data_IF_702833365091
#
_entry.id   IF_702833365091
#
_cell.length_a   1.000
_cell.length_b   1.000
_cell.length_c   1.000
_cell.angle_alpha   90.00
_cell.angle_beta   90.00
_cell.angle_gamma   90.00
#
_symmetry.space_group_name_H-M   'P 1'
#
loop_
_entity.id
_entity.type
_entity.pdbx_description
1 polymer ?
#
# COMPACT_ATOMS: atom_id res chain seq x y z
N UNK A 1 -18.14 -52.47 -5.85
CA UNK A 1 -17.69 -51.55 -6.42
C UNK A 1 -18.55 -50.31 -5.91
N UNK A 2 -18.05 -49.60 -5.30
CA UNK A 2 -17.95 -48.32 -4.63
C UNK A 2 -18.30 -47.31 -5.53
N UNK A 3 -19.33 -47.04 -6.11
CA UNK A 3 -19.56 -45.55 -6.66
C UNK A 3 -19.79 -44.18 -5.47
N UNK A 4 -18.73 -43.58 -5.64
CA UNK A 4 -18.23 -42.15 -5.06
C UNK A 4 -19.13 -41.38 -5.69
N UNK A 5 -19.70 -40.16 -4.46
CA UNK A 5 -20.74 -39.39 -4.69
C UNK A 5 -19.81 -38.21 -4.07
N UNK A 6 -19.56 -37.65 -5.41
CA UNK A 6 -19.09 -36.24 -5.36
C UNK A 6 -20.16 -35.23 -4.19
N UNK A 7 -19.61 -34.41 -3.59
CA UNK A 7 -20.95 -33.44 -3.39
C UNK A 7 -20.85 -32.26 -5.02
N UNK A 8 -21.96 -32.08 -4.98
CA UNK A 8 -22.46 -31.24 -6.44
C UNK A 8 -21.74 -30.04 -5.69
N UNK A 9 -20.97 -29.41 -7.16
CA UNK A 9 -20.41 -28.10 -7.24
C UNK A 9 -21.68 -27.05 -6.84
N UNK A 10 -22.27 -26.16 -6.06
CA UNK A 10 -23.09 -25.41 -6.47
C UNK A 10 -22.86 -24.22 -7.59
N UNK A 11 -23.61 -24.03 -8.14
CA UNK A 11 -23.78 -23.44 -9.45
C UNK A 11 -23.92 -21.74 -9.47
N UNK A 12 -23.27 -20.88 -10.12
CA UNK A 12 -23.11 -20.06 -9.89
C UNK A 12 -24.33 -19.07 -9.90
N UNK A 13 -25.37 -19.40 -10.22
CA UNK A 13 -26.99 -18.92 -9.93
C UNK A 13 -27.06 -18.93 -8.55
N UNK A 14 -26.63 -19.56 -7.53
CA UNK A 14 -27.33 -19.28 -6.27
C UNK A 14 -26.67 -18.91 -5.09
N UNK A 15 -25.67 -18.25 -5.46
CA UNK A 15 -24.76 -17.06 -4.71
C UNK A 15 -25.58 -15.83 -4.78
N UNK A 16 -25.72 -15.72 -6.23
CA UNK A 16 -26.46 -14.16 -6.33
C UNK A 16 -27.97 -14.78 -5.77
N UNK A 17 -28.25 -15.85 -5.33
CA UNK A 17 -29.44 -15.66 -4.57
C UNK A 17 -29.80 -15.24 -3.10
N UNK A 18 -28.19 -15.39 -2.61
CA UNK A 18 -28.45 -15.42 -0.89
C UNK A 18 -27.96 -14.03 -0.64
N UNK A 19 -27.44 -13.19 -1.46
CA UNK A 19 -27.16 -12.15 -1.03
C UNK A 19 -28.38 -11.20 -1.74
N UNK A 20 -29.44 -11.52 -2.42
CA UNK A 20 -30.68 -10.62 -3.90
C UNK A 20 -32.18 -11.90 -2.91
N UNK A 21 -32.22 -11.64 -2.05
CA UNK A 21 -33.47 -12.49 -1.40
C UNK A 21 -34.86 -11.14 -1.62
N UNK A 22 -34.78 -9.98 -1.80
CA UNK A 22 -35.48 -8.95 -2.26
C UNK A 22 -35.18 -8.65 -3.98
N UNK A 23 -34.13 -8.95 -4.55
CA UNK A 23 -33.99 -7.87 -5.50
C UNK A 23 -34.16 -8.83 -7.47
N UNK A 24 -34.63 -10.08 -6.76
CA UNK A 24 -34.27 -11.92 -7.77
C UNK A 24 -35.21 -12.04 -8.49
N UNK A 25 -36.36 -11.28 -9.05
CA UNK A 25 -37.88 -11.50 -9.55
C UNK A 25 -37.29 -10.92 -10.67
N UNK A 26 -36.82 -10.35 -11.09
CA UNK A 26 -36.61 -9.37 -12.56
C UNK A 26 -34.53 -9.36 -13.00
N UNK A 27 -33.99 -10.36 -12.07
CA UNK A 27 -33.12 -10.29 -12.78
C UNK A 27 -32.67 -11.54 -14.11
N UNK A 28 -33.32 -11.93 -14.74
CA UNK A 28 -33.01 -13.07 -15.72
C UNK A 28 -32.91 -12.33 -16.93
N UNK A 29 -31.73 -11.91 -17.81
CA UNK A 29 -31.26 -11.17 -18.70
C UNK A 29 -31.22 -10.39 -19.04
N UNK A 30 -31.15 -8.75 -17.78
CA UNK A 30 -30.47 -7.28 -18.13
C UNK A 30 -29.92 -7.10 -16.91
N UNK A 31 -28.55 -6.51 -16.96
CA UNK A 31 -28.16 -5.83 -15.71
C UNK A 31 -28.50 -4.87 -15.04
N UNK A 32 -28.22 -5.42 -13.54
CA UNK A 32 -28.91 -4.62 -12.37
C UNK A 32 -29.18 -2.99 -12.39
N UNK A 33 -30.18 -2.66 -12.27
CA UNK A 33 -30.41 -0.99 -12.56
C UNK A 33 -29.42 -0.62 -11.14
N UNK A 34 -28.97 0.59 -11.72
CA UNK A 34 -27.88 1.03 -10.24
C UNK A 34 -28.71 1.59 -8.94
N UNK A 35 -30.01 2.27 -9.87
CA UNK A 35 -30.45 2.97 -9.04
C UNK A 35 -31.09 1.80 -7.92
N UNK A 36 -32.16 0.96 -8.38
CA UNK A 36 -32.21 -0.22 -7.25
C UNK A 36 -31.34 -0.75 -6.68
N UNK A 37 -30.14 -1.14 -6.89
CA UNK A 37 -29.02 -1.57 -6.49
C UNK A 37 -28.84 -0.71 -5.05
N UNK A 38 -28.42 0.56 -5.07
CA UNK A 38 -28.45 1.71 -4.62
C UNK A 38 -29.38 1.69 -3.45
N UNK A 39 -30.85 1.97 -3.62
CA UNK A 39 -31.73 1.65 -2.71
C UNK A 39 -31.91 0.26 -2.01
N UNK A 40 -31.57 -0.81 -2.80
CA UNK A 40 -31.44 -2.10 -1.94
C UNK A 40 -30.46 -2.54 -0.45
N UNK A 41 -28.90 -1.28 -1.03
CA UNK A 41 -27.98 -1.61 -0.19
C UNK A 41 -28.50 -0.68 1.18
N UNK A 42 -29.14 0.64 1.03
CA UNK A 42 -29.68 1.41 1.76
C UNK A 42 -30.52 0.77 2.72
N UNK A 43 -31.52 0.13 1.98
CA UNK A 43 -32.90 -0.95 2.96
C UNK A 43 -32.22 -2.05 3.49
N UNK A 44 -31.23 -2.77 3.12
CA UNK A 44 -31.00 -3.74 4.05
C UNK A 44 -30.34 -3.45 5.41
N UNK A 45 -29.40 -1.88 5.01
CA UNK A 45 -28.28 -1.62 6.50
C UNK A 45 -29.37 -0.71 7.31
N UNK A 46 -30.20 0.01 6.70
CA UNK A 46 -31.40 0.72 7.39
C UNK A 46 -33.01 -0.03 6.99
N UNK A 47 -33.39 -0.97 7.56
CA UNK A 47 -34.65 -1.41 7.35
C UNK A 47 -35.84 -0.17 7.39
N UNK A 48 -35.12 1.22 8.33
CA UNK A 48 -36.52 2.16 8.12
C UNK A 48 -36.39 3.27 7.19
N UNK A 49 -35.26 2.87 6.12
CA UNK A 49 -35.02 3.99 5.06
C UNK A 49 -36.56 3.78 4.09
N UNK A 50 -36.83 5.04 3.95
CA UNK A 50 -38.13 5.60 3.02
C UNK A 50 -37.25 5.72 1.23
N UNK A 51 -37.50 4.66 0.68
CA UNK A 51 -36.85 4.13 -0.73
C UNK A 51 -37.73 5.25 -1.47
N UNK A 52 -39.14 5.49 -1.49
CA UNK A 52 -39.82 6.73 -1.90
C UNK A 52 -39.25 7.91 -1.91
N UNK A 53 -38.77 8.36 -0.99
CA UNK A 53 -38.70 9.60 -1.02
C UNK A 53 -36.58 9.76 -1.64
N UNK A 54 -35.87 8.92 -1.45
CA UNK A 54 -34.65 8.34 -1.96
C UNK A 54 -35.00 8.76 -3.95
N UNK A 55 -35.80 8.00 -4.29
CA UNK A 55 -36.86 7.80 -5.40
C UNK A 55 -36.87 9.10 -6.10
N UNK A 56 -37.95 9.60 -5.05
CA UNK A 56 -37.99 11.15 -5.60
C UNK A 56 -36.82 11.97 -5.88
N UNK A 57 -36.78 12.39 -4.84
CA UNK A 57 -35.25 13.00 -4.99
C UNK A 57 -34.01 12.85 -6.43
N UNK A 58 -33.86 11.76 -6.86
CA UNK A 58 -32.97 11.28 -7.69
C UNK A 58 -33.99 11.81 -9.09
N UNK A 59 -35.43 11.10 -9.19
CA UNK A 59 -36.66 11.97 -10.08
C UNK A 59 -36.12 12.92 -10.48
N UNK A 60 -36.37 14.41 -9.19
CA UNK A 60 -35.67 15.39 -9.56
C UNK A 60 -34.64 15.97 -9.70
N UNK A 61 -33.37 15.22 -9.77
CA UNK A 61 -32.56 15.59 -10.29
C UNK A 61 -32.35 14.90 -11.74
N UNK A 62 -32.87 14.00 -12.26
CA UNK A 62 -33.05 13.83 -13.82
C UNK A 62 -33.51 15.20 -14.32
N UNK A 63 -34.59 14.99 -13.68
CA UNK A 63 -35.83 15.93 -15.17
C UNK A 63 -35.04 17.40 -14.41
N UNK A 64 -34.18 18.33 -13.52
CA UNK A 64 -33.75 19.07 -13.71
C UNK A 64 -32.37 19.23 -14.36
N UNK A 65 -31.75 18.29 -14.66
CA UNK A 65 -30.52 17.75 -15.52
C UNK A 65 -30.83 18.15 -16.59
N UNK A 66 -31.83 16.83 -16.82
CA UNK A 66 -32.29 17.15 -18.48
C UNK A 66 -33.13 18.05 -18.89
N UNK A 67 -33.49 18.88 -18.37
CA UNK A 67 -33.88 20.63 -18.70
C UNK A 67 -32.61 21.62 -18.79
N UNK A 68 -31.28 21.13 -18.28
CA UNK A 68 -30.40 22.37 -18.12
C UNK A 68 -29.23 21.62 -19.59
N UNK A 69 -29.65 20.19 -19.84
CA UNK A 69 -28.95 19.79 -21.03
C UNK A 69 -29.50 20.38 -21.84
N UNK A 70 -30.83 20.37 -22.11
CA UNK A 70 -31.63 20.52 -23.52
C UNK A 70 -30.95 21.80 -23.99
N UNK A 71 -31.03 21.60 -25.66
CA UNK A 71 -29.92 22.64 -25.91
C UNK A 71 -28.54 22.57 -26.22
N UNK A 72 -27.76 21.78 -25.44
CA UNK A 72 -26.46 21.74 -25.50
C UNK A 72 -26.10 20.61 -26.48
N UNK A 73 -25.45 21.26 -27.19
CA UNK A 73 -24.78 20.16 -28.15
C UNK A 73 -23.11 19.73 -28.36
N UNK A 74 -22.74 20.50 -27.71
CA UNK A 74 -20.98 19.86 -27.48
C UNK A 74 -20.82 19.21 -26.46
N UNK A 75 -20.09 17.92 -26.36
CA UNK A 75 -19.68 16.91 -25.65
C UNK A 75 -19.13 17.74 -24.05
N UNK A 76 -18.26 18.44 -24.05
CA UNK A 76 -17.77 19.34 -23.27
C UNK A 76 -18.81 19.98 -22.30
N UNK A 77 -19.20 20.87 -22.90
CA UNK A 77 -20.63 21.57 -22.03
C UNK A 77 -21.77 20.94 -21.37
N UNK A 78 -22.06 19.43 -21.81
CA UNK A 78 -22.65 18.63 -21.34
C UNK A 78 -22.42 18.17 -20.25
N UNK A 79 -20.56 17.70 -20.21
CA UNK A 79 -20.15 17.32 -19.36
C UNK A 79 -19.77 18.40 -17.87
N UNK A 80 -19.80 20.26 -18.64
CA UNK A 80 -19.56 20.64 -17.82
C UNK A 80 -20.95 21.24 -16.91
N UNK A 81 -22.17 20.96 -17.72
CA UNK A 81 -23.59 21.18 -16.99
C UNK A 81 -23.75 19.72 -15.99
N UNK A 82 -23.62 18.28 -16.67
CA UNK A 82 -23.54 17.41 -15.39
C UNK A 82 -22.74 17.96 -14.13
N UNK A 83 -21.28 18.42 -13.94
CA UNK A 83 -20.52 18.64 -13.23
C UNK A 83 -21.01 20.27 -12.16
N UNK A 84 -21.43 20.62 -12.92
CA UNK A 84 -21.73 22.25 -12.95
C UNK A 84 -23.27 21.75 -11.40
N UNK A 85 -24.52 21.05 -12.13
CA UNK A 85 -25.43 20.87 -11.56
C UNK A 85 -25.50 19.76 -10.26
N UNK A 86 -24.38 18.97 -10.25
CA UNK A 86 -24.22 18.21 -8.56
C UNK A 86 -23.54 19.12 -7.60
N UNK A 87 -22.37 19.60 -8.21
CA UNK A 87 -20.85 20.10 -7.45
C UNK A 87 -21.58 21.63 -7.33
N UNK A 88 -21.96 22.87 -8.32
CA UNK A 88 -22.12 23.87 -7.75
C UNK A 88 -23.75 24.19 -7.45
N UNK A 89 -24.69 23.62 -7.57
CA UNK A 89 -26.36 24.03 -7.60
C UNK A 89 -26.64 22.92 -6.54
N UNK A 90 -26.29 21.81 -6.88
CA UNK A 90 -27.12 20.61 -5.34
C UNK A 90 -25.81 20.63 -4.12
N UNK A 91 -24.75 21.23 -4.49
CA UNK A 91 -23.82 21.45 -3.74
C UNK A 91 -23.81 20.31 -2.68
N UNK A 92 -23.03 19.05 -3.73
CA UNK A 92 -22.57 17.80 -3.48
C UNK A 92 -21.16 18.03 -3.37
N UNK A 93 -20.47 17.01 -1.94
CA UNK A 93 -18.79 17.52 -1.72
C UNK A 93 -18.95 15.76 -1.50
N UNK A 94 -17.38 15.38 -1.04
CA UNK A 94 -16.75 14.31 -1.14
C UNK A 94 -16.61 14.32 0.95
N UNK A 95 -16.42 13.68 1.24
CA UNK A 95 -15.78 12.83 2.24
C UNK A 95 -14.70 12.01 1.99
N UNK A 96 -13.09 11.82 2.77
CA UNK A 96 -12.25 10.64 2.84
C UNK A 96 -12.69 9.71 3.13
N UNK A 97 -13.59 9.99 4.30
CA UNK A 97 -13.96 8.57 5.14
C UNK A 97 -14.59 7.90 4.95
N UNK A 98 -14.45 6.59 4.39
CA UNK A 98 -15.55 5.58 4.17
C UNK A 98 -15.72 4.67 5.39
N UNK A 99 -14.76 5.02 6.52
CA UNK A 99 -15.35 3.95 7.57
C UNK A 99 -17.17 4.69 8.33
N UNK A 100 -17.50 5.72 7.57
CA UNK A 100 -19.18 6.32 7.80
C UNK A 100 -20.16 5.86 6.97
N UNK A 101 -20.70 4.82 7.66
CA UNK A 101 -22.42 4.64 6.86
C UNK A 101 -22.29 5.61 5.97
N UNK A 102 -23.00 7.07 6.67
CA UNK A 102 -23.84 8.15 6.27
C UNK A 102 -23.07 8.66 4.94
N UNK A 103 -21.65 8.36 4.94
CA UNK A 103 -20.83 8.67 3.65
C UNK A 103 -21.20 7.81 2.39
N UNK A 104 -21.63 6.57 2.49
CA UNK A 104 -21.89 5.96 1.96
C UNK A 104 -23.23 5.50 1.13
N UNK A 105 -24.11 5.06 2.28
CA UNK A 105 -25.47 4.89 1.69
C UNK A 105 -26.42 5.88 1.71
N UNK A 106 -27.06 5.54 0.11
CA UNK A 106 -27.74 6.46 -0.83
C UNK A 106 -28.60 7.63 0.27
N UNK A 107 -29.57 6.98 0.87
CA UNK A 107 -30.39 8.04 1.69
C UNK A 107 -29.23 9.22 2.63
N UNK A 108 -28.51 9.00 3.55
CA UNK A 108 -27.43 9.61 3.97
C UNK A 108 -26.90 10.75 3.23
N UNK A 109 -26.34 10.00 2.02
CA UNK A 109 -25.57 11.06 0.68
C UNK A 109 -26.33 12.20 0.40
N UNK A 110 -27.78 11.57 -0.10
CA UNK A 110 -29.00 12.67 -0.29
C UNK A 110 -29.21 13.63 0.61
N UNK A 111 -29.72 13.25 1.79
CA UNK A 111 -30.27 14.48 2.53
C UNK A 111 -28.72 14.80 3.62
N UNK A 112 -27.50 14.62 3.68
CA UNK A 112 -26.13 15.52 4.02
C UNK A 112 -25.28 16.06 2.74
N UNK A 113 -25.98 15.72 1.51
CA UNK A 113 -25.31 16.38 0.57
C UNK A 113 -23.49 15.87 0.26
N UNK A 114 -22.95 15.23 0.98
CA UNK A 114 -21.94 14.27 1.34
C UNK A 114 -21.81 13.13 1.23
N UNK A 115 -20.19 12.38 0.01
CA UNK A 115 -20.42 11.24 0.31
C UNK A 115 -19.11 10.98 -0.07
N UNK A 116 -18.57 9.39 0.10
CA UNK A 116 -17.72 8.67 -0.27
C UNK A 116 -17.60 8.64 -1.74
N UNK A 117 -16.22 9.13 -2.48
CA UNK A 117 -15.87 9.16 -3.69
C UNK A 117 -16.86 8.26 -4.67
N UNK A 118 -16.93 7.02 -4.61
CA UNK A 118 -17.66 5.93 -4.99
C UNK A 118 -19.40 6.04 -4.79
N UNK A 119 -19.90 6.46 -3.32
CA UNK A 119 -21.59 6.37 -3.08
C UNK A 119 -21.79 8.09 -4.18
N UNK A 120 -20.92 8.66 -4.27
CA UNK A 120 -21.66 10.20 -5.27
C UNK A 120 -21.61 9.98 -6.34
N UNK A 121 -20.09 9.18 -7.15
CA UNK A 121 -20.10 8.63 -8.04
C UNK A 121 -21.64 8.09 -8.88
N UNK A 122 -21.47 6.81 -8.00
CA UNK A 122 -22.78 5.89 -8.26
C UNK A 122 -23.62 6.65 -8.57
N UNK A 123 -24.57 7.59 -7.40
CA UNK A 123 -25.45 8.36 -7.52
C UNK A 123 -26.09 8.85 -8.78
N UNK A 124 -24.85 10.02 -9.01
CA UNK A 124 -24.61 10.72 -10.31
C UNK A 124 -25.10 9.80 -11.22
N UNK A 125 -24.15 8.80 -11.48
CA UNK A 125 -24.20 7.78 -12.61
C UNK A 125 -25.80 7.15 -12.52
N UNK A 126 -26.22 7.12 -11.38
CA UNK A 126 -28.05 6.03 -11.76
C UNK A 126 -28.68 7.52 -12.20
N UNK A 127 -28.43 8.71 -12.23
CA UNK A 127 -29.28 9.64 -12.88
C UNK A 127 -28.91 10.12 -14.08
N UNK A 128 -27.79 9.92 -14.52
CA UNK A 128 -26.72 10.07 -15.73
C UNK A 128 -27.59 8.97 -16.65
N UNK A 129 -27.80 7.86 -16.49
CA UNK A 129 -28.26 6.31 -16.78
C UNK A 129 -29.58 6.65 -17.02
N UNK A 130 -30.92 6.68 -16.76
CA UNK A 130 -32.03 7.38 -16.66
C UNK A 130 -32.01 8.55 -18.02
N UNK A 131 -31.56 9.04 -17.89
CA UNK A 131 -30.88 10.05 -19.00
C UNK A 131 -29.91 9.75 -20.51
N UNK A 132 -30.11 8.29 -20.19
CA UNK A 132 -29.27 8.02 -21.34
C UNK A 132 -27.74 9.07 -21.89
N UNK A 133 -27.19 9.45 -20.83
CA UNK A 133 -25.63 9.91 -20.84
C UNK A 133 -24.34 9.19 -21.00
N UNK A 134 -23.63 9.84 -22.05
CA UNK A 134 -22.79 8.63 -22.01
C UNK A 134 -21.75 8.92 -20.74
N UNK A 135 -21.68 9.09 -19.52
CA UNK A 135 -21.19 8.81 -18.70
C UNK A 135 -21.15 7.42 -18.28
N UNK A 136 -19.67 7.17 -17.42
CA UNK A 136 -19.09 5.86 -16.70
C UNK A 136 -18.71 6.16 -15.51
N UNK A 137 -18.17 5.01 -15.01
CA UNK A 137 -17.37 5.04 -13.41
C UNK A 137 -16.16 4.59 -14.40
N UNK A 138 -15.02 5.47 -13.33
CA UNK A 138 -13.99 4.95 -13.91
C UNK A 138 -12.67 4.76 -12.48
N UNK A 139 -12.30 3.39 -12.12
CA UNK A 139 -11.38 2.86 -11.01
C UNK A 139 -9.78 3.33 -11.71
N UNK A 140 -9.23 3.93 -10.44
CA UNK A 140 -7.94 4.17 -10.65
C UNK A 140 -7.51 3.37 -9.07
N UNK A 141 -6.15 3.07 -8.95
CA UNK A 141 -5.96 2.22 -7.56
C UNK A 141 -6.56 3.00 -6.31
N UNK A 142 -7.27 2.45 -5.50
CA UNK A 142 -8.23 3.18 -4.80
C UNK A 142 -8.46 4.21 -4.37
N UNK A 143 -9.36 4.58 -5.71
CA UNK A 143 -10.48 5.74 -6.32
C UNK A 143 -10.46 5.35 -7.62
N UNK A 144 -12.04 6.35 -7.38
CA UNK A 144 -13.51 6.00 -8.48
C UNK A 144 -13.64 7.81 -8.67
N UNK A 145 -13.76 7.84 -10.26
CA UNK A 145 -14.15 9.20 -10.84
C UNK A 145 -15.19 9.05 -11.58
N UNK A 146 -15.98 10.32 -12.43
CA UNK A 146 -16.65 9.95 -13.29
C UNK A 146 -16.24 10.27 -15.15
N UNK A 147 -16.55 9.43 -16.11
CA UNK A 147 -16.02 9.89 -17.36
C UNK A 147 -16.99 10.01 -18.16
N UNK A 148 -16.81 11.25 -19.21
CA UNK A 148 -18.08 11.23 -20.20
C UNK A 148 -17.27 10.79 -21.27
N UNK A 149 -17.74 10.12 -22.17
CA UNK A 149 -17.29 9.49 -23.11
C UNK A 149 -18.24 9.67 -24.86
N UNK A 150 -17.89 10.45 -25.33
CA UNK A 150 -18.77 10.88 -26.55
C UNK A 150 -18.05 11.29 -27.52
N UNK A 151 -18.27 10.61 -29.20
CA UNK A 151 -18.02 10.83 -30.10
C UNK A 151 -16.20 11.04 -30.24
N UNK A 152 -15.63 9.94 -29.48
CA UNK A 152 -13.80 9.70 -29.20
C UNK A 152 -13.49 11.17 -28.45
N UNK A 153 -14.26 11.95 -28.01
CA UNK A 153 -14.11 12.85 -26.60
C UNK A 153 -14.16 11.78 -25.11
N UNK A 154 -13.06 12.06 -24.51
CA UNK A 154 -13.47 11.77 -23.17
C UNK A 154 -13.21 12.97 -21.81
N UNK A 155 -13.91 12.99 -21.15
CA UNK A 155 -13.77 14.51 -20.09
C UNK A 155 -13.72 13.46 -18.37
N UNK A 156 -12.15 13.32 -17.57
CA UNK A 156 -12.55 13.17 -16.15
C UNK A 156 -13.26 14.02 -15.41
N UNK A 157 -14.35 13.99 -14.48
CA UNK A 157 -15.21 14.71 -14.03
C UNK A 157 -14.63 14.05 -12.46
N UNK A 158 -13.94 14.62 -12.12
CA UNK A 158 -13.24 14.57 -10.61
C UNK A 158 -14.25 14.76 -9.35
N UNK A 159 -15.36 13.60 -9.12
CA UNK A 159 -16.08 14.14 -7.58
C UNK A 159 -15.50 14.75 -6.56
N UNK A 160 -14.23 13.91 -5.96
CA UNK A 160 -13.90 14.69 -4.98
C UNK A 160 -13.15 16.12 -5.50
N UNK A 161 -13.13 16.97 -6.36
CA UNK A 161 -12.73 18.21 -6.64
C UNK A 161 -13.59 19.23 -6.80
N UNK A 162 -15.09 18.50 -6.68
CA UNK A 162 -16.24 19.36 -7.10
C UNK A 162 -16.18 19.50 -8.93
N UNK A 163 -16.22 18.35 -9.24
CA UNK A 163 -16.80 17.75 -10.49
C UNK A 163 -15.19 18.88 -11.76
N UNK A 164 -14.15 18.67 -11.05
CA UNK A 164 -13.12 19.49 -11.94
C UNK A 164 -12.73 18.64 -12.85
N UNK A 165 -12.71 18.85 -14.09
CA UNK A 165 -11.67 18.03 -15.32
C UNK A 165 -10.58 17.74 -15.16
N UNK A 166 -10.15 16.28 -15.12
CA UNK A 166 -8.63 15.66 -15.26
C UNK A 166 -8.44 14.97 -15.78
N UNK A 167 -7.17 15.48 -17.03
CA UNK A 167 -6.41 14.35 -17.57
C UNK A 167 -5.91 12.90 -17.09
N UNK A 168 -5.99 11.64 -17.88
CA UNK A 168 -5.49 10.37 -17.40
C UNK A 168 -3.77 10.88 -16.69
N UNK A 169 -3.23 11.46 -17.23
CA UNK A 169 -2.01 12.23 -16.79
C UNK A 169 -2.01 12.30 -14.91
N UNK A 170 -3.23 13.11 -14.73
CA UNK A 170 -3.40 13.17 -13.15
C UNK A 170 -3.34 12.24 -12.44
N UNK A 171 -4.05 10.72 -13.05
CA UNK A 171 -4.02 9.62 -12.04
C UNK A 171 -2.84 8.75 -12.45
N UNK A 172 -1.90 9.35 -13.50
CA UNK A 172 -0.68 8.38 -13.98
C UNK A 172 0.19 8.20 -12.12
N UNK A 173 0.22 9.27 -11.14
CA UNK A 173 0.58 8.62 -9.76
C UNK A 173 0.03 7.39 -9.18
N UNK A 174 -0.85 7.12 -9.67
CA UNK A 174 -1.24 5.70 -8.82
C UNK A 174 -1.31 4.85 -9.95
N UNK A 175 -0.02 4.27 -10.10
CA UNK A 175 0.65 3.37 -10.61
C UNK A 175 -0.17 2.05 -10.56
N UNK A 176 -0.36 1.01 -11.46
CA UNK A 176 -1.14 -0.03 -11.74
C UNK A 176 0.07 -0.91 -12.35
N UNK A 177 -0.18 -2.54 -12.45
CA UNK A 177 1.00 -3.04 -13.05
C UNK A 177 -0.26 -2.92 -14.64
N UNK A 178 1.03 -4.10 -15.91
CA UNK A 178 0.45 -4.06 -16.87
C UNK A 178 -0.86 -4.71 -16.87
N UNK A 179 -0.94 -5.86 -15.94
CA UNK A 179 -1.68 -6.80 -15.87
C UNK A 179 -3.63 -5.85 -15.43
N UNK A 180 -3.60 -5.41 -14.57
CA UNK A 180 -4.08 -3.85 -13.78
C UNK A 180 -4.67 -3.31 -14.98
N UNK A 181 -3.95 -2.57 -16.18
CA UNK A 181 -4.77 -1.79 -17.08
C UNK A 181 -5.15 -2.40 -17.96
N UNK A 182 -4.98 -4.02 -18.68
CA UNK A 182 -5.23 -4.48 -19.69
C UNK A 182 -6.16 -5.35 -18.94
N UNK A 183 -6.22 -5.74 -18.25
CA UNK A 183 -7.72 -6.10 -17.27
C UNK A 183 -8.98 -5.35 -17.62
N UNK A 184 -8.72 -4.06 -17.65
CA UNK A 184 -10.03 -3.11 -17.51
C UNK A 184 -10.10 -2.88 -16.16
N UNK A 185 -9.34 -2.97 -15.66
CA UNK A 185 -9.78 -2.64 -13.63
C UNK A 185 -9.31 -1.56 -13.48
N UNK A 186 -8.61 -0.50 -14.43
CA UNK A 186 -8.23 0.61 -14.40
C UNK A 186 -8.02 1.25 -15.68
N UNK A 187 -8.28 2.61 -15.47
CA UNK A 187 -8.68 4.05 -16.61
C UNK A 187 -9.22 3.45 -17.45
N UNK A 188 -10.24 2.35 -17.21
CA UNK A 188 -11.29 1.90 -18.09
C UNK A 188 -12.89 2.14 -17.87
N UNK A 189 -13.27 2.77 -18.66
CA UNK A 189 -15.42 2.46 -18.09
C UNK A 189 -15.54 0.94 -17.59
N UNK A 190 -15.96 1.48 -16.17
CA UNK A 190 -16.59 -0.02 -15.60
C UNK A 190 -17.95 -0.32 -16.12
N UNK A 191 -18.22 -1.82 -16.46
CA UNK A 191 -19.35 -2.14 -16.46
C UNK A 191 -20.71 -2.08 -15.66
N UNK A 192 -21.51 -2.86 -15.86
CA UNK A 192 -22.28 -2.84 -14.11
C UNK A 192 -22.10 -3.78 -13.42
N UNK A 193 -21.40 -4.91 -13.89
CA UNK A 193 -21.01 -5.65 -12.71
C UNK A 193 -20.37 -5.20 -11.89
N UNK A 194 -18.83 -4.60 -12.69
CA UNK A 194 -17.89 -3.92 -11.97
C UNK A 194 -18.35 -2.49 -11.12
N UNK A 195 -19.15 -1.77 -11.21
CA UNK A 195 -19.72 -1.04 -10.38
C UNK A 195 -20.52 -1.64 -9.05
N UNK A 196 -21.43 -2.75 -9.49
CA UNK A 196 -21.71 -2.97 -7.97
C UNK A 196 -20.54 -3.81 -7.44
N UNK A 197 -19.67 -4.25 -7.72
CA UNK A 197 -18.44 -4.99 -7.30
C UNK A 197 -17.67 -4.03 -6.41
N UNK A 198 -17.49 -2.77 -6.83
CA UNK A 198 -17.08 -1.87 -6.07
C UNK A 198 -17.75 -1.40 -4.96
N UNK A 199 -19.55 -0.96 -5.23
CA UNK A 199 -20.15 -0.85 -4.14
C UNK A 199 -20.30 -1.90 -3.12
N UNK A 200 -20.07 -3.35 -3.17
CA UNK A 200 -19.82 -4.78 -2.44
C UNK A 200 -18.52 -4.41 -1.62
N UNK A 201 -17.24 -3.72 -2.16
CA UNK A 201 -16.27 -3.72 -1.69
C UNK A 201 -16.02 -2.68 -0.55
N UNK A 202 -16.48 -1.82 -0.78
CA UNK A 202 -17.18 -0.57 0.26
C UNK A 202 -17.65 -1.05 1.32
N UNK A 203 -19.01 -1.31 0.99
CA UNK A 203 -19.78 -2.07 2.06
C UNK A 203 -19.18 -2.86 3.15
N UNK A 204 -18.72 -3.86 2.39
CA UNK A 204 -17.70 -5.01 2.80
C UNK A 204 -16.77 -4.01 3.90
N UNK A 205 -15.70 -3.06 3.55
CA UNK A 205 -14.64 -2.08 4.77
C UNK A 205 -15.52 -1.19 5.32
N UNK A 206 -17.07 -1.12 5.21
CA UNK A 206 -17.86 -0.93 6.44
C UNK A 206 -17.78 -2.02 7.24
N UNK A 207 -18.72 -3.08 7.17
CA UNK A 207 -18.72 -3.77 7.68
C UNK A 207 -17.30 -4.45 8.62
N UNK A 208 -16.15 -4.75 7.51
CA UNK A 208 -14.65 -4.70 8.84
C UNK A 208 -14.75 -3.54 9.86
N UNK A 209 -14.84 -2.66 9.48
CA UNK A 209 -14.35 -1.36 10.45
C UNK A 209 -15.30 -1.60 11.75
N UNK A 210 -16.60 -1.78 11.30
CA UNK A 210 -17.45 -1.75 12.33
C UNK A 210 -17.17 -3.27 13.32
N UNK A 211 -16.51 -4.48 12.74
CA UNK A 211 -16.15 -5.47 13.85
C UNK A 211 -16.95 -6.78 13.09
N UNK A 212 -17.18 -6.50 12.24
CA UNK A 212 -18.12 -7.53 11.26
C UNK A 212 -17.60 -8.09 10.11
N UNK A 213 -16.17 -8.71 11.14
CA UNK A 213 -15.39 -9.20 9.78
C UNK A 213 -15.83 -10.56 8.94
N UNK A 214 -16.87 -11.36 9.68
CA UNK A 214 -17.29 -12.46 8.73
C UNK A 214 -18.51 -11.87 7.58
N UNK A 215 -19.16 -11.03 7.87
CA UNK A 215 -19.30 -10.63 7.17
C UNK A 215 -19.76 -9.43 5.75
N UNK A 216 -18.28 -8.33 5.99
CA UNK A 216 -17.19 -8.04 5.45
C UNK A 216 -16.22 -9.17 4.48
N UNK A 217 -16.15 -10.48 4.81
CA UNK A 217 -16.03 -11.67 4.15
C UNK A 217 -16.48 -11.54 2.62
N UNK A 218 -17.80 -11.82 3.32
CA UNK A 218 -19.10 -12.53 2.55
C UNK A 218 -19.00 -11.29 1.37
N UNK A 219 -19.28 -10.00 1.74
CA UNK A 219 -19.20 -9.41 0.87
C UNK A 219 -18.15 -8.79 -0.27
N UNK A 220 -16.81 -8.84 0.06
CA UNK A 220 -15.45 -9.31 -0.39
C UNK A 220 -15.55 -10.28 -1.37
N UNK A 221 -15.89 -11.67 -1.21
CA UNK A 221 -16.45 -12.63 -2.49
C UNK A 221 -17.41 -12.64 -3.02
N UNK A 222 -18.44 -12.04 -2.52
CA UNK A 222 -19.44 -11.97 -3.64
C UNK A 222 -18.91 -10.42 -4.53
N UNK A 223 -18.14 -9.72 -4.23
CA UNK A 223 -17.57 -8.60 -4.78
C UNK A 223 -16.30 -9.24 -6.14
N UNK A 224 -15.78 -10.40 -5.87
CA UNK A 224 -14.57 -11.04 -6.66
C UNK A 224 -15.81 -11.87 -7.37
N UNK A 225 -16.77 -12.23 -7.15
CA UNK A 225 -17.69 -13.31 -7.72
C UNK A 225 -18.39 -12.38 -9.41
N UNK A 226 -18.65 -11.25 -8.69
CA UNK A 226 -19.58 -10.35 -9.68
C UNK A 226 -18.15 -9.75 -10.67
N UNK A 227 -16.82 -9.58 -10.20
CA UNK A 227 -16.02 -8.48 -10.84
C UNK A 227 -14.69 -9.42 -10.36
N UNK A 228 -14.01 -10.70 -11.12
CA UNK A 228 -12.73 -11.40 -10.83
C UNK A 228 -11.61 -9.98 -10.43
N UNK A 229 -11.47 -9.12 -11.16
CA UNK A 229 -10.38 -8.37 -11.16
C UNK A 229 -10.22 -6.91 -10.69
N UNK A 230 -11.28 -7.21 -9.23
CA UNK A 230 -11.31 -5.98 -8.47
C UNK A 230 -10.03 -6.00 -7.10
N UNK A 231 -8.83 -5.78 -7.03
CA UNK A 231 -7.96 -5.55 -6.41
C UNK A 231 -7.85 -5.48 -4.95
N UNK A 232 -8.58 -4.65 -4.80
CA UNK A 232 -8.93 -4.10 -3.47
C UNK A 232 -9.69 -4.88 -2.94
N UNK A 233 -11.08 -5.55 -3.31
CA UNK A 233 -11.55 -6.28 -2.49
C UNK A 233 -10.08 -7.90 -2.34
N UNK A 234 -9.29 -8.18 -2.93
CA UNK A 234 -8.50 -9.46 -2.77
C UNK A 234 -7.64 -8.78 -1.76
N UNK A 235 -7.62 -7.66 -1.55
CA UNK A 235 -6.23 -6.76 -0.26
C UNK A 235 -6.99 -7.46 0.75
N UNK A 236 -8.62 -6.88 0.45
CA UNK A 236 -9.21 -6.58 1.98
C UNK A 236 -9.28 -8.29 2.44
N UNK A 237 -9.64 -8.89 1.37
CA UNK A 237 -9.77 -10.76 2.18
C UNK A 237 -8.16 -10.84 2.65
N UNK A 238 -7.13 -10.40 2.28
CA UNK A 238 -5.96 -10.55 2.72
C UNK A 238 -5.90 -10.29 3.95
N UNK A 239 -6.35 -8.91 4.33
CA UNK A 239 -6.27 -8.43 5.53
C UNK A 239 -6.96 -8.93 6.73
N UNK A 240 -8.20 -9.74 6.43
CA UNK A 240 -9.03 -10.67 7.27
C UNK A 240 -8.24 -11.58 7.24
N UNK A 241 -7.89 -12.44 6.69
CA UNK A 241 -7.19 -13.90 6.90
C UNK A 241 -6.01 -13.32 7.79
N UNK A 242 -5.16 -12.40 7.49
CA UNK A 242 -3.91 -12.04 8.52
C UNK A 242 -4.11 -11.81 9.79
N UNK A 243 -5.55 -11.12 10.12
CA UNK A 243 -6.07 -10.74 11.24
C UNK A 243 -6.39 -11.97 12.04
N UNK A 244 -6.91 -12.90 11.18
CA UNK A 244 -7.21 -14.63 11.87
C UNK A 244 -6.41 -15.24 11.99
N UNK A 245 -5.29 -14.93 11.96
CA UNK A 245 -3.79 -15.61 11.68
C UNK A 245 -3.38 -16.63 10.85
N UNK A 246 -4.21 -16.88 9.58
CA UNK A 246 -4.39 -17.29 8.29
C UNK A 246 -3.39 -16.65 6.92
N UNK A 247 -1.70 -16.86 7.97
CA UNK A 247 -1.12 -15.72 7.34
C UNK A 247 -0.86 -16.61 5.44
N UNK A 248 -0.81 -17.51 5.43
CA UNK A 248 -0.95 -18.16 3.96
C UNK A 248 -2.23 -18.15 3.22
N UNK A 249 -3.05 -18.01 4.05
CA UNK A 249 -4.31 -17.58 2.78
C UNK A 249 -4.01 -15.99 2.61
N UNK A 250 -3.85 -15.02 3.40
CA UNK A 250 -3.10 -13.76 3.60
C UNK A 250 -2.65 -13.26 2.27
N UNK A 251 -1.36 -13.91 2.66
CA UNK A 251 0.01 -13.91 1.15
C UNK A 251 -0.68 -14.74 0.48
N UNK A 252 -1.48 -15.38 -0.36
CA UNK A 252 -2.51 -15.98 -1.85
C UNK A 252 -2.97 -14.90 -1.74
N UNK A 253 -3.86 -14.11 -0.66
CA UNK A 253 -5.08 -12.98 -1.46
C UNK A 253 -3.69 -11.83 -1.43
N UNK A 254 -2.80 -11.22 -0.78
CA UNK A 254 -2.19 -10.26 -1.43
C UNK A 254 -1.11 -10.81 -2.68
N UNK A 255 -0.49 -11.91 -2.83
CA UNK A 255 -0.57 -11.80 -4.20
C UNK A 255 -0.96 -11.58 -5.51
N UNK A 256 -2.39 -12.05 -4.84
CA UNK A 256 -3.16 -11.91 -6.43
C UNK A 256 -3.40 -10.42 -6.21
N UNK A 257 -3.52 -9.67 -5.11
CA UNK A 257 -4.13 -8.06 -5.47
C UNK A 257 -2.82 -7.29 -5.59
N UNK A 258 -1.44 -8.05 -5.43
CA UNK A 258 -0.27 -7.25 -6.54
C UNK A 258 -0.50 -7.48 -7.90
N UNK A 259 -0.91 -8.42 -8.32
CA UNK A 259 -0.96 -8.58 -9.38
C UNK A 259 -1.30 -7.18 -10.25
N UNK A 260 -2.30 -6.63 -9.92
CA UNK A 260 -2.62 -5.43 -10.44
C UNK A 260 -2.51 -4.12 -9.48
N UNK A 261 -2.51 -4.26 -8.52
CA UNK A 261 -1.89 -2.73 -7.51
C UNK A 261 -0.18 -2.36 -8.12
N UNK A 262 0.27 -3.16 -8.47
CA UNK A 262 1.92 -2.62 -8.32
C UNK A 262 2.58 -2.66 -7.29
N UNK A 263 3.46 -1.27 -7.15
CA UNK A 263 3.64 -0.71 -6.10
C UNK A 263 2.62 0.44 -5.51
N UNK A 264 2.15 -0.51 -4.84
CA UNK A 264 0.77 -0.23 -3.69
C UNK A 264 1.26 -0.08 -2.49
N UNK A 265 1.47 1.03 -1.77
CA UNK A 265 1.77 1.64 -0.59
C UNK A 265 1.18 0.25 0.62
N UNK A 266 -0.26 0.24 0.39
CA UNK A 266 -0.90 -0.35 1.59
C UNK A 266 -0.70 -1.64 1.55
N UNK A 267 -0.72 -2.52 -0.07
CA UNK A 267 -0.12 -3.68 -0.01
C UNK A 267 1.08 -4.05 0.55
N UNK A 268 1.83 -3.49 0.16
CA UNK A 268 3.12 -3.16 1.00
C UNK A 268 3.00 -3.28 2.16
N UNK A 269 2.56 -2.59 2.68
CA UNK A 269 1.88 -2.81 4.73
C UNK A 269 1.32 -4.12 4.61
N UNK A 270 0.00 -4.35 4.58
CA UNK A 270 -0.17 -4.90 4.90
C UNK A 270 0.32 -6.23 4.81
N UNK A 271 1.06 -6.79 3.36
CA UNK A 271 2.27 -8.01 3.33
C UNK A 271 3.15 -7.79 4.50
N UNK A 272 4.11 -6.55 5.03
CA UNK A 272 4.38 -6.87 5.64
C UNK A 272 4.26 -6.99 7.07
N UNK A 273 3.22 -6.58 7.52
CA UNK A 273 2.67 -6.77 8.58
C UNK A 273 1.81 -8.38 8.94
N UNK A 274 1.26 -8.79 8.19
CA UNK A 274 1.34 -10.41 7.69
C UNK A 274 2.47 -10.85 8.10
N UNK A 275 3.28 -11.14 7.36
CA UNK A 275 4.68 -11.62 7.66
C UNK A 275 4.90 -11.28 8.96
N UNK A 276 5.44 -10.17 9.80
CA UNK A 276 5.39 -10.37 11.11
C UNK A 276 4.77 -10.78 11.89
N UNK A 277 3.77 -11.02 11.52
CA UNK A 277 2.94 -11.96 12.44
C UNK A 277 2.76 -13.41 12.49
N UNK A 278 3.73 -13.75 11.20
CA UNK A 278 3.93 -15.14 10.69
C UNK A 278 5.53 -15.42 11.19
N UNK A 279 6.23 -14.62 11.81
CA UNK A 279 7.46 -14.99 11.96
C UNK A 279 8.54 -14.73 10.86
N UNK A 280 7.80 -14.00 9.65
CA UNK A 280 8.90 -14.10 8.22
C UNK A 280 9.34 -12.65 7.93
N UNK A 281 10.25 -12.30 8.93
CA UNK A 281 11.07 -11.31 9.08
C UNK A 281 11.99 -10.79 7.61
N UNK A 282 12.43 -11.86 6.73
CA UNK A 282 13.27 -11.72 5.95
C UNK A 282 12.53 -11.11 4.91
N UNK A 283 11.55 -11.85 4.59
CA UNK A 283 10.10 -11.12 3.77
C UNK A 283 9.65 -9.32 4.20
N UNK A 284 9.65 -9.46 5.30
CA UNK A 284 9.39 -7.87 5.86
C UNK A 284 10.40 -6.99 5.64
N UNK A 285 11.78 -7.15 6.21
CA UNK A 285 12.77 -6.21 5.86
C UNK A 285 12.72 -6.32 5.15
N UNK A 286 12.71 -6.71 3.26
CA UNK A 286 12.80 -6.37 2.10
C UNK A 286 11.85 -5.52 1.85
N UNK A 287 10.61 -5.71 1.99
CA UNK A 287 9.66 -4.72 1.94
C UNK A 287 9.56 -3.11 2.28
N UNK A 288 10.55 -3.00 3.92
CA UNK A 288 10.98 -1.87 4.45
C UNK A 288 12.09 -1.35 3.81
N UNK A 289 13.00 -2.20 3.07
CA UNK A 289 13.72 -1.70 2.43
C UNK A 289 13.70 -1.02 1.04
N UNK A 290 12.49 -1.78 0.82
CA UNK A 290 11.86 -1.26 -1.05
C UNK A 290 11.01 0.10 -0.56
N UNK A 291 10.74 0.21 0.43
CA UNK A 291 9.48 1.46 1.10
C UNK A 291 10.63 3.16 1.19
N UNK A 292 11.76 2.46 1.98
CA UNK A 292 12.85 3.14 2.65
C UNK A 292 13.24 4.56 0.94
N UNK A 293 12.86 4.38 0.22
CA UNK A 293 13.27 5.56 -0.44
C UNK A 293 12.21 6.22 -1.28
N UNK A 294 10.84 5.97 -0.54
CA UNK A 294 9.41 6.52 -1.27
C UNK A 294 9.12 8.03 -0.41
N UNK A 295 8.09 8.42 -1.08
CA UNK A 295 7.74 10.11 -0.58
C UNK A 295 6.31 9.64 -0.49
N UNK A 296 5.60 10.62 0.68
CA UNK A 296 4.33 10.80 1.04
C UNK A 296 3.84 9.47 1.54
N UNK A 297 2.56 8.94 1.43
CA UNK A 297 2.32 7.94 2.20
C UNK A 297 3.28 6.79 2.35
N UNK A 298 4.16 6.22 1.38
CA UNK A 298 4.71 5.08 1.38
C UNK A 298 5.82 5.34 2.54
N UNK A 299 6.26 6.24 3.28
CA UNK A 299 7.48 7.08 4.20
C UNK A 299 6.47 6.62 5.15
N UNK A 300 5.22 6.88 5.41
CA UNK A 300 4.29 7.27 6.42
C UNK A 300 4.10 5.26 6.76
N UNK A 301 4.20 4.79 5.77
CA UNK A 301 3.75 3.29 6.06
C UNK A 301 5.03 2.52 6.82
N UNK A 302 6.45 3.00 6.04
CA UNK A 302 7.56 2.53 5.94
C UNK A 302 8.12 2.90 7.80
N UNK A 303 7.91 4.44 8.39
CA UNK A 303 8.10 4.33 9.86
C UNK A 303 7.07 3.65 10.82
N UNK A 304 6.00 3.48 10.13
CA UNK A 304 4.91 2.53 10.79
C UNK A 304 5.19 1.18 11.00
N UNK A 305 6.18 0.62 10.15
CA UNK A 305 6.57 -0.78 10.00
C UNK A 305 7.74 -0.98 10.97
N UNK A 306 8.74 -0.21 10.50
CA UNK A 306 9.58 0.13 11.61
C UNK A 306 9.67 0.00 13.07
N UNK A 307 8.59 0.80 13.76
CA UNK A 307 7.94 0.42 14.67
C UNK A 307 7.06 0.07 15.17
N UNK A 308 6.69 -0.93 14.12
CA UNK A 308 5.55 -2.17 14.66
C UNK A 308 6.99 -3.60 14.66
N UNK A 309 7.93 -3.71 13.80
CA UNK A 309 8.86 -4.40 13.64
C UNK A 309 9.68 -4.22 15.45
N UNK A 310 9.91 -2.63 15.59
CA UNK A 310 10.94 -2.58 16.46
C UNK A 310 9.97 -2.74 18.03
N UNK A 311 9.33 -3.01 18.61
CA UNK A 311 8.46 -3.52 19.37
C UNK A 311 8.38 -4.88 19.70
N UNK A 312 8.41 -5.35 20.91
CA UNK A 312 8.46 -6.70 21.09
C UNK A 312 6.73 -7.09 21.23
N UNK A 313 6.34 -8.46 20.68
CA UNK A 313 7.68 -9.58 20.69
C UNK A 313 8.30 -9.53 19.28
N UNK A 314 8.27 -8.83 18.69
CA UNK A 314 8.56 -8.77 16.97
C UNK A 314 9.87 -8.87 17.12
N UNK A 315 10.54 -7.37 17.64
CA UNK A 315 12.46 -7.78 17.81
C UNK A 315 12.86 -8.28 18.48
N UNK A 316 12.42 -8.54 19.32
CA UNK A 316 13.18 -9.67 20.53
C UNK A 316 13.36 -11.60 19.42
N UNK A 317 12.18 -11.36 19.04
CA UNK A 317 12.19 -12.87 17.79
C UNK A 317 13.19 -12.39 16.46
N UNK A 318 13.02 -11.42 16.19
CA UNK A 318 14.05 -10.98 14.96
C UNK A 318 15.81 -11.05 15.47
N UNK A 319 16.15 -10.73 17.06
CA UNK A 319 17.36 -10.62 17.26
C UNK A 319 17.89 -12.17 17.63
N UNK A 320 16.77 -12.71 18.21
CA UNK A 320 17.00 -14.31 18.65
C UNK A 320 17.22 -15.01 17.06
N UNK A 321 16.50 -14.75 16.00
CA UNK A 321 16.87 -15.62 14.55
C UNK A 321 18.37 -14.69 14.14
N UNK A 322 18.48 -14.02 14.54
CA UNK A 322 20.31 -13.37 13.97
C UNK A 322 21.48 -13.75 14.92
N UNK A 323 21.14 -14.16 15.85
CA UNK A 323 21.93 -14.80 17.18
C UNK A 323 22.03 -15.89 16.57
N UNK A 324 20.67 -16.72 16.61
CA UNK A 324 21.07 -18.27 15.83
C UNK A 324 21.78 -18.86 14.87
N UNK A 325 21.87 -17.49 13.93
CA UNK A 325 22.87 -17.36 12.99
C UNK A 325 23.94 -17.17 13.26
N UNK A 326 23.97 -16.08 13.82
CA UNK A 326 26.09 -15.88 13.90
C UNK A 326 25.95 -17.09 14.76
N UNK A 327 25.67 -17.90 15.81
CA UNK A 327 26.21 -19.03 16.45
C UNK A 327 26.65 -19.84 15.55
N UNK A 328 25.85 -20.42 14.68
CA UNK A 328 25.84 -20.86 13.43
C UNK A 328 27.22 -20.74 12.65
N UNK A 329 27.30 -19.45 12.44
CA UNK A 329 28.62 -19.27 11.57
C UNK A 329 30.12 -18.91 12.17
N UNK A 330 29.76 -19.10 14.05
CA UNK A 330 30.40 -18.93 14.68
C UNK A 330 31.23 -20.69 15.24
N UNK A 331 30.28 -21.39 15.00
CA UNK A 331 30.71 -22.74 15.14
C UNK A 331 31.48 -23.33 13.85
N UNK A 332 30.87 -23.15 12.53
CA UNK A 332 31.33 -23.02 11.48
C UNK A 332 32.69 -23.11 10.77
N UNK A 333 33.77 -22.01 12.15
CA UNK A 333 34.79 -21.51 12.39
C UNK A 333 35.03 -20.26 11.14
N UNK A 334 33.79 -19.75 10.62
CA UNK A 334 33.92 -18.67 9.48
C UNK A 334 33.73 -17.06 9.71
N UNK A 335 33.81 -17.33 11.25
CA UNK A 335 33.71 -16.06 11.80
C UNK A 335 34.95 -15.49 11.96
N UNK A 336 35.58 -14.44 11.15
CA UNK A 336 37.33 -14.61 11.46
C UNK A 336 37.00 -12.48 12.00
N UNK A 337 38.04 -11.93 12.89
CA UNK A 337 38.02 -10.97 13.20
C UNK A 337 38.20 -10.01 12.58
N UNK A 338 37.26 -8.93 12.01
CA UNK A 338 37.04 -7.30 11.71
C UNK A 338 36.08 -7.55 10.69
N UNK A 339 35.97 -6.29 9.92
CA UNK A 339 34.70 -6.10 8.93
C UNK A 339 35.29 -6.59 7.38
N UNK A 340 33.93 -6.93 7.03
CA UNK A 340 34.22 -7.19 5.34
C UNK A 340 34.18 -5.96 5.09
N UNK A 341 35.26 -5.50 3.94
CA UNK A 341 34.74 -3.88 3.47
C UNK A 341 34.76 -4.29 1.85
N UNK A 342 33.90 -4.01 1.22
CA UNK A 342 34.01 -4.01 -0.55
C UNK A 342 33.93 -2.50 -0.88
N UNK A 343 34.56 -2.18 -2.07
CA UNK A 343 34.80 -0.87 -2.32
C UNK A 343 34.56 -1.05 -3.23
N UNK A 344 33.32 -0.26 -3.63
CA UNK A 344 33.18 -0.31 -5.90
C UNK A 344 33.42 1.08 -6.55
N UNK A 345 33.80 0.95 -7.51
CA UNK A 345 33.06 2.34 -8.37
C UNK A 345 32.13 2.49 -8.98
N UNK A 346 31.68 4.05 -8.95
CA UNK A 346 30.45 4.21 -9.73
C UNK A 346 30.29 4.11 -10.90
N UNK A 347 31.80 4.42 -11.19
CA UNK A 347 31.88 4.89 -13.16
C UNK A 347 32.35 3.87 -14.03
N UNK A 348 33.35 2.59 -13.15
CA UNK A 348 33.87 1.37 -13.57
C UNK A 348 33.17 0.47 -13.13
N UNK A 349 31.96 -0.45 -13.38
CA UNK A 349 31.71 -1.73 -12.69
C UNK A 349 32.22 -2.84 -12.12
N UNK A 350 33.65 -2.83 -13.07
CA UNK A 350 34.52 -3.53 -12.65
C UNK A 350 35.69 -3.61 -11.37
N UNK A 351 35.55 -2.28 -11.62
CA UNK A 351 36.32 -1.91 -10.04
C UNK A 351 36.17 -2.10 -8.92
N UNK A 352 36.38 -3.49 -8.48
CA UNK A 352 35.48 -3.99 -7.57
C UNK A 352 37.38 -4.10 -6.42
N UNK A 353 37.13 -3.48 -4.65
CA UNK A 353 38.24 -4.27 -3.82
C UNK A 353 37.29 -4.73 -2.56
N UNK A 354 37.61 -5.63 -2.32
CA UNK A 354 37.25 -6.35 -0.86
C UNK A 354 38.54 -6.92 0.15
N UNK A 355 39.03 -6.19 0.78
CA UNK A 355 39.26 -6.60 1.89
C UNK A 355 38.90 -6.58 3.63
N UNK A 356 39.80 -7.03 4.42
CA UNK A 356 39.25 -7.14 6.01
C UNK A 356 39.81 -5.51 6.39
N UNK A 357 39.25 -5.09 7.19
CA UNK A 357 39.10 -3.94 7.94
C UNK A 357 39.21 -3.82 9.76
N UNK A 358 39.82 -4.23 10.09
CA UNK A 358 39.70 -3.97 11.61
C UNK A 358 38.33 -2.97 12.48
N UNK A 359 38.37 -1.26 12.05
CA UNK A 359 37.92 -0.74 12.02
C UNK A 359 36.99 0.22 11.02
N UNK A 360 35.86 0.94 10.97
CA UNK A 360 35.28 1.60 9.51
C UNK A 360 35.99 3.40 10.50
N UNK A 361 37.30 3.54 10.01
CA UNK A 361 37.72 4.65 10.33
C UNK A 361 38.07 5.16 9.23
N UNK A 362 37.93 5.23 7.95
CA UNK A 362 38.17 6.50 6.59
C UNK A 362 38.35 7.74 7.10
N UNK A 363 39.51 8.38 7.20
CA UNK A 363 39.26 9.64 6.81
C UNK A 363 40.15 10.15 5.56
N UNK A 364 39.78 9.24 4.43
CA UNK A 364 40.56 9.32 3.11
C UNK A 364 40.31 10.87 2.42
N UNK A 365 39.27 11.88 3.33
CA UNK A 365 39.39 13.56 2.94
C UNK A 365 39.49 13.69 1.11
N UNK A 366 40.80 14.04 0.47
CA UNK A 366 40.20 14.17 -1.06
C UNK A 366 41.36 12.58 -1.41
N UNK A 367 41.49 11.79 -1.04
CA UNK A 367 42.56 10.58 -1.47
C UNK A 367 41.44 9.34 -1.33
N UNK A 368 41.63 8.39 -2.42
CA UNK A 368 40.97 7.24 -2.69
C UNK A 368 41.19 6.23 -1.97
N UNK A 369 40.06 5.83 -1.67
CA UNK A 369 39.07 4.16 -0.10
C UNK A 369 40.61 3.57 -0.37
N UNK A 370 40.92 2.68 -1.81
CA UNK A 370 41.74 1.87 -2.44
C UNK A 370 42.42 2.25 -3.53
N UNK A 371 43.77 1.27 -4.00
CA UNK A 371 44.22 1.43 -5.04
C UNK A 371 42.83 0.84 -6.14
N UNK A 372 43.08 1.54 -7.16
CA UNK A 372 41.62 0.88 -8.14
C UNK A 372 40.70 1.45 -8.62
N UNK A 373 40.31 1.88 -6.53
CA UNK A 373 38.94 2.93 -6.88
C UNK A 373 39.01 4.35 -6.79
N UNK A 374 38.74 5.26 -7.42
CA UNK A 374 38.18 6.41 -7.52
C UNK A 374 38.02 7.00 -6.26
N UNK A 375 38.71 8.76 -5.78
CA UNK A 375 38.52 9.08 -5.05
C UNK A 375 37.28 10.08 -4.42
N UNK A 376 36.23 9.87 -5.47
CA UNK A 376 34.86 10.33 -5.77
C UNK A 376 34.07 9.61 -6.81
N UNK A 377 32.92 9.48 -6.90
CA UNK A 377 31.86 8.41 -7.48
C UNK A 377 32.19 6.92 -6.86
N UNK A 378 32.68 6.63 -5.47
CA UNK A 378 32.34 5.13 -4.70
C UNK A 378 31.35 4.46 -4.25
N UNK A 379 31.26 3.21 -3.59
CA UNK A 379 30.77 3.18 -2.72
C UNK A 379 31.24 2.57 -1.67
N UNK A 380 31.37 2.35 -0.58
CA UNK A 380 31.93 1.23 0.47
C UNK A 380 31.03 0.29 0.91
N UNK A 381 30.92 -0.81 1.36
CA UNK A 381 29.88 -1.70 1.79
C UNK A 381 30.64 -2.38 2.99
N UNK A 382 30.57 -2.21 4.17
CA UNK A 382 31.21 -3.14 5.08
C UNK A 382 30.24 -4.11 5.79
N UNK A 383 30.34 -5.25 5.84
CA UNK A 383 29.75 -6.39 6.83
C UNK A 383 30.32 -7.03 7.55
N UNK A 384 29.45 -7.23 9.22
CA UNK A 384 30.15 -7.76 10.14
C UNK A 384 29.18 -7.85 11.07
N UNK A 385 29.91 -8.82 11.74
CA UNK A 385 28.62 -9.60 13.11
C UNK A 385 29.36 -8.54 14.91
N UNK A 386 28.75 -8.57 15.94
CA UNK A 386 29.16 -8.18 16.62
C UNK A 386 28.48 -8.95 18.06
N UNK A 387 29.34 -9.64 19.16
CA UNK A 387 28.60 -10.14 19.90
C UNK A 387 28.18 -9.05 20.98
N UNK A 388 27.07 -9.43 21.69
CA UNK A 388 26.46 -7.88 22.87
C UNK A 388 26.59 -9.52 24.02
N UNK A 389 27.12 -8.99 24.55
CA UNK A 389 27.17 -9.59 25.97
C UNK A 389 26.03 -9.65 27.40
N UNK A 390 25.81 -8.00 27.49
CA UNK A 390 24.69 -7.83 28.21
C UNK A 390 23.69 -7.26 27.52
N UNK A 391 22.46 -7.43 27.19
CA UNK A 391 21.16 -6.77 26.83
C UNK A 391 21.48 -5.45 27.28
N UNK A 392 20.37 -4.50 26.34
CA UNK A 392 20.36 -2.90 27.13
C UNK A 392 20.51 -2.41 26.22
N UNK A 393 20.62 -1.08 26.16
CA UNK A 393 20.40 0.26 25.35
C UNK A 393 21.70 0.49 24.33
N UNK A 394 22.14 -0.08 23.29
CA UNK A 394 22.89 0.72 22.45
C UNK A 394 23.33 1.56 21.75
N UNK A 395 24.13 2.87 21.77
CA UNK A 395 24.02 3.96 20.41
C UNK A 395 25.08 3.73 19.37
N UNK A 396 24.55 3.89 18.49
CA UNK A 396 25.01 3.80 16.89
C UNK A 396 25.29 4.84 16.46
N UNK A 397 26.95 5.49 16.64
CA UNK A 397 27.40 6.97 16.67
C UNK A 397 28.35 6.59 14.99
N UNK A 398 27.61 7.74 14.07
CA UNK A 398 28.64 7.72 12.61
C UNK A 398 28.77 9.35 12.31
N UNK A 399 30.40 9.47 11.90
CA UNK A 399 30.64 10.62 11.97
C UNK A 399 30.96 10.62 10.31
N UNK A 400 30.22 11.20 9.76
CA UNK A 400 30.17 11.68 8.02
C UNK A 400 30.59 12.43 7.22
N UNK A 401 31.20 12.17 5.84
CA UNK A 401 31.24 14.07 5.23
C UNK A 401 30.36 13.87 3.94
N UNK A 402 30.07 12.20 3.56
CA UNK A 402 28.95 12.28 2.30
C UNK A 402 27.88 11.25 2.76
N UNK A 403 27.09 10.71 2.07
CA UNK A 403 26.06 10.12 2.48
C UNK A 403 26.15 8.44 3.04
N UNK A 404 25.81 8.03 3.87
CA UNK A 404 25.97 6.81 4.55
C UNK A 404 24.22 5.86 5.02
N UNK A 405 24.39 4.89 4.84
CA UNK A 405 23.30 4.30 5.29
C UNK A 405 23.88 3.18 6.90
N UNK A 406 23.03 2.91 7.84
CA UNK A 406 23.52 1.89 8.90
C UNK A 406 22.85 0.98 9.20
N UNK A 407 22.56 -0.43 8.81
CA UNK A 407 21.67 -1.28 9.21
C UNK A 407 21.87 -2.54 10.58
N UNK A 408 21.25 -2.35 11.19
CA UNK A 408 21.62 -3.65 12.63
C UNK A 408 20.25 -4.74 12.61
N UNK A 409 20.79 -6.12 12.71
CA UNK A 409 19.77 -7.27 11.83
C UNK A 409 19.38 -7.03 11.07
N UNK A 410 19.33 -6.19 9.69
CA UNK A 410 18.90 -6.20 8.65
C UNK A 410 18.00 -4.51 8.47
N UNK A 411 17.57 -3.91 9.65
CA UNK A 411 16.89 -2.84 9.92
C UNK A 411 17.34 -2.19 9.80
N UNK A 412 17.12 -0.86 8.67
CA UNK A 412 18.12 0.42 8.29
C UNK A 412 17.48 1.27 9.15
N UNK A 413 18.67 1.59 9.94
CA UNK A 413 18.33 2.37 11.21
C UNK A 413 18.77 3.96 11.24
N UNK A 414 19.73 3.87 10.13
CA UNK A 414 20.04 5.19 9.61
C UNK A 414 19.80 5.38 8.08
N UNK A 415 19.59 6.55 7.54
CA UNK A 415 20.10 6.92 6.53
C UNK A 415 20.12 8.64 5.78
N UNK A 416 21.07 8.41 6.24
CA UNK A 416 21.95 10.23 6.06
C UNK A 416 22.21 10.47 4.60
N UNK A 417 22.03 11.94 3.94
CA UNK A 417 22.36 12.46 2.97
C UNK A 417 23.49 13.12 3.24
N UNK A 418 24.48 13.07 1.70
CA UNK A 418 25.32 14.35 1.97
C UNK A 418 25.28 15.79 2.46
N UNK A 419 23.69 16.50 2.49
CA UNK A 419 23.61 17.17 2.76
C UNK A 419 22.86 17.76 4.07
N UNK A 420 23.16 17.03 5.01
CA UNK A 420 23.03 16.93 6.63
C UNK A 420 24.19 18.22 6.72
N UNK A 421 23.76 19.06 7.49
CA UNK A 421 25.09 19.86 7.76
C UNK A 421 25.84 19.31 9.33
N UNK A 422 25.28 18.89 10.10
CA UNK A 422 25.56 18.19 11.13
C UNK A 422 26.49 17.29 10.76
N UNK A 423 27.65 16.97 10.92
CA UNK A 423 28.77 15.36 9.85
C UNK A 423 28.32 14.67 11.19
N UNK A 424 27.31 14.68 12.35
CA UNK A 424 27.09 13.33 13.08
C UNK A 424 25.87 12.75 13.30
N UNK A 425 25.38 11.72 13.21
CA UNK A 425 24.24 10.61 13.17
C UNK A 425 24.49 10.06 14.26
N UNK A 426 23.26 9.31 14.97
CA UNK A 426 23.27 8.54 16.16
C UNK A 426 21.89 7.93 16.10
N UNK A 427 21.61 6.92 16.40
CA UNK A 427 20.41 6.06 16.79
C UNK A 427 20.83 5.05 17.92
N UNK A 428 19.73 4.83 18.68
CA UNK A 428 19.87 4.18 20.04
C UNK A 428 18.93 2.85 20.18
N UNK A 429 19.49 1.42 20.24
CA UNK A 429 18.61 0.02 20.15
C UNK A 429 18.45 0.02 21.48
N UNK A 430 17.42 -0.84 21.35
CA UNK A 430 17.74 -2.03 22.72
C UNK A 430 18.49 -3.38 21.79
N UNK A 431 19.54 -4.02 22.57
CA UNK A 431 20.07 -5.17 22.01
C UNK A 431 19.65 -6.04 23.21
N UNK A 432 19.65 -7.65 22.66
CA UNK A 432 19.35 -8.63 23.98
C UNK A 432 20.82 -9.07 24.05
N UNK A 433 21.47 -9.95 24.54
CA UNK A 433 23.02 -10.68 24.44
C UNK A 433 22.42 -11.54 23.48
N UNK A 434 24.05 -11.96 22.72
CA UNK A 434 23.93 -12.64 21.66
C UNK A 434 24.42 -11.82 19.94
N UNK A 435 24.64 -12.66 18.70
CA UNK A 435 25.22 -11.92 17.85
C UNK A 435 24.25 -11.15 16.86
N UNK A 436 24.77 -10.20 16.74
CA UNK A 436 24.47 -9.29 15.87
C UNK A 436 25.06 -8.72 14.42
N UNK A 437 23.92 -8.53 13.42
CA UNK A 437 24.67 -8.40 11.98
C UNK A 437 24.66 -7.46 11.63
N UNK A 438 25.74 -6.85 11.41
CA UNK A 438 25.83 -4.95 11.43
C UNK A 438 26.28 -4.87 9.61
N UNK A 439 25.78 -3.63 8.91
CA UNK A 439 26.31 -3.35 7.66
C UNK A 439 26.27 -1.72 7.81
N UNK A 440 27.09 -1.34 6.90
CA UNK A 440 27.18 0.04 6.69
C UNK A 440 27.77 0.29 5.41
N UNK A 441 26.62 0.50 4.88
CA UNK A 441 27.01 1.32 2.95
C UNK A 441 27.45 3.21 3.37
N UNK A 442 28.89 3.57 2.54
CA UNK A 442 28.59 4.73 2.39
C UNK A 442 29.26 5.05 0.60
N UNK A 443 28.13 6.72 0.47
CA UNK A 443 28.07 6.92 -0.88
C UNK A 443 29.45 8.28 -0.51
N UNK A 444 30.43 7.89 -1.22
CA UNK A 444 31.26 9.23 -1.51
C UNK A 444 31.25 9.77 -3.11
N UNK A 445 30.20 10.15 -3.31
CA UNK A 445 30.47 11.11 -4.50
C UNK A 445 31.01 12.06 -4.91
N UNK A 446 31.62 12.99 -3.58
CA UNK A 446 32.25 14.07 -3.56
C UNK A 446 33.24 13.88 -2.50
N UNK A 447 34.40 14.61 -2.64
CA UNK A 447 35.68 14.99 -1.43
C UNK A 447 35.12 16.23 -0.43
N UNK A 448 34.97 16.46 0.53
CA UNK A 448 36.20 15.34 1.82
C UNK A 448 34.98 13.66 1.60
N UNK A 449 35.90 13.04 1.82
CA UNK A 449 35.50 12.06 2.19
C UNK A 449 36.10 11.79 3.54
N UNK A 450 35.17 10.90 4.30
CA UNK A 450 34.87 10.03 5.81
C UNK A 450 34.12 9.20 6.49
N UNK A 451 34.28 8.25 7.28
CA UNK A 451 33.51 7.82 7.94
C UNK A 451 34.11 6.88 9.08
N UNK A 452 33.17 7.39 10.18
CA UNK A 452 33.53 6.85 11.68
C UNK A 452 32.52 5.95 11.84
N UNK A 453 32.86 4.99 12.57
CA UNK A 453 31.43 4.18 13.11
C UNK A 453 31.56 4.04 14.46
N UNK A 454 31.26 3.85 15.57
CA UNK A 454 31.35 4.31 16.85
C UNK A 454 30.06 3.35 17.05
N UNK A 455 30.11 2.53 18.21
CA UNK A 455 29.57 1.40 19.18
C UNK A 455 29.70 1.82 20.59
N UNK A 456 28.50 2.39 21.04
CA UNK A 456 28.21 2.30 22.46
C UNK A 456 27.73 1.81 23.46
N UNK A 457 27.49 1.40 24.48
CA UNK A 457 26.58 0.78 25.23
C UNK A 457 26.24 2.25 25.88
N UNK A 458 24.75 2.29 26.42
CA UNK A 458 24.47 3.80 26.86
C UNK A 458 24.31 3.94 27.89
N UNK A 459 24.91 3.17 28.73
CA UNK A 459 24.85 3.24 30.12
C UNK A 459 26.41 2.90 30.76
N UNK A 460 27.74 3.09 29.51
CA UNK A 460 29.23 3.00 29.88
C UNK A 460 29.75 4.12 29.37
N UNK A 461 30.89 4.30 29.71
CA UNK A 461 31.61 5.89 29.73
C UNK A 461 32.61 5.65 27.98
N UNK A 462 32.76 4.58 27.59
CA UNK A 462 33.93 4.01 26.05
C UNK A 462 33.01 3.03 25.77
N UNK A 463 32.99 3.45 24.15
CA UNK A 463 32.40 2.95 23.05
C UNK A 463 33.08 1.07 23.58
N UNK A 464 32.29 0.04 22.42
CA UNK A 464 33.12 -1.19 22.37
C UNK A 464 34.37 -1.07 21.94
N UNK A 465 34.66 -1.84 22.14
CA UNK A 465 36.44 -2.71 21.26
C UNK A 465 35.74 -2.99 19.58
N UNK A 466 36.62 -2.24 18.60
CA UNK A 466 36.54 -2.70 17.70
C UNK A 466 37.11 -3.50 17.03
N UNK A 467 37.64 -4.17 17.93
CA UNK A 467 38.27 -6.31 18.08
C UNK A 467 37.16 -7.34 18.40
N UNK A 468 35.78 -6.68 18.58
CA UNK A 468 34.81 -7.68 19.07
C UNK A 468 34.43 -7.63 17.56
N UNK A 469 34.57 -7.06 16.51
CA UNK A 469 33.59 -6.84 15.11
C UNK A 469 33.93 -8.53 14.52
N UNK A 470 33.57 -9.18 14.00
CA UNK A 470 33.95 -10.54 13.34
C UNK A 470 33.06 -10.53 11.63
N UNK A 471 33.59 -10.68 10.97
CA UNK A 471 32.59 -11.02 9.25
C UNK A 471 33.02 -12.54 8.90
N UNK A 472 32.35 -13.40 8.01
CA UNK A 472 32.56 -14.30 7.49
C UNK A 472 33.18 -14.05 6.09
N UNK A 473 34.24 -15.10 6.47
CA UNK A 473 35.42 -14.90 5.44
C UNK A 473 34.75 -15.46 4.21
#
# INVERSE_FOLDING_TARGET
MSSDRQPRRIGVAAVILLLCAGVSRSLAGQAPDLRHVLLTLAKKARPEFHEGRARADLDVFQLELGRRLKGLVRPEERASALARYFFQEKLFSSTPDLTSPEAFYLGSVLASREGYCLSLSAMILSVSRRLKLPVHLVAVPRHVFLRWEEGGHHFNIETTEGGRFRSDRFYAKRVTTKKGAESGAYLSPLDDRAVVAHLLNNEGFILWHAGRSAEAEKRFLAALELWPHLAEAMLNLGIIHGERGDHNAASKWFKKAGAYLGDDAALSWNRALAGLKAGDYEKTLRILDSLADSKGAKSDYRALLMATLMRPPHWKALQARVDEEGQRQEKSGRLVPGWKATYRSLSDPRAVVTRTERRIRGQWRWSAPARGIPARGFVGDWRGWIPIAKGGHYTFMVVFEQGFRLWVDGVRILDESPRRKDKLAHETLLLEPGWHRLRVEYLGRRVPNGLIVSIKRADADRPLEDSLVRHIR
#
